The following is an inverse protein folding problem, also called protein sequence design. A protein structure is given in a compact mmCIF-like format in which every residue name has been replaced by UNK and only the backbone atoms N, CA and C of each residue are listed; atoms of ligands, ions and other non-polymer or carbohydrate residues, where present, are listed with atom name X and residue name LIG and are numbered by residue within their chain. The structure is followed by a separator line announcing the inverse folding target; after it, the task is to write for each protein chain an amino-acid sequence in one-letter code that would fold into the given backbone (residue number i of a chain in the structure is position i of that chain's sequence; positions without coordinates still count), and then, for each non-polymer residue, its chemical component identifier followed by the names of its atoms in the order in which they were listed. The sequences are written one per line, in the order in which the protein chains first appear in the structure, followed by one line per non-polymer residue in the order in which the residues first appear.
data_IF_699091515293
#
_entry.id   IF_699091515293
#
_cell.length_a   1.000
_cell.length_b   1.000
_cell.length_c   1.000
_cell.angle_alpha   90.00
_cell.angle_beta   90.00
_cell.angle_gamma   90.00
#
_symmetry.space_group_name_H-M   'P 1'
#
loop_
_entity.id
_entity.type
_entity.pdbx_description
1 polymer ?
#
# COMPACT_ATOMS: atom_id res chain seq x y z
N UNK A 1 9.74 -28.97 -15.26
CA UNK A 1 8.67 -29.90 -14.79
C UNK A 1 8.33 -28.93 -13.10
N UNK A 2 7.38 -28.64 -13.05
CA UNK A 2 7.13 -28.20 -11.49
C UNK A 2 6.09 -29.58 -10.68
N UNK A 3 6.27 -29.76 -9.58
CA UNK A 3 5.42 -31.15 -8.72
C UNK A 3 4.95 -29.98 -7.81
N UNK A 4 3.81 -30.29 -7.29
CA UNK A 4 2.96 -29.44 -6.27
C UNK A 4 2.30 -30.99 -5.53
N UNK A 5 2.89 -30.35 -4.17
CA UNK A 5 2.07 -31.62 -3.54
C UNK A 5 1.60 -30.86 -1.75
N UNK A 6 0.94 -31.24 -1.24
CA UNK A 6 0.19 -30.74 -0.24
C UNK A 6 0.71 -31.21 0.71
N UNK A 7 1.52 -30.73 1.91
CA UNK A 7 2.22 -30.75 2.55
C UNK A 7 1.07 -30.59 4.03
N UNK A 8 0.89 -31.36 4.89
CA UNK A 8 0.27 -31.05 5.79
C UNK A 8 0.40 -30.25 6.60
N UNK A 9 1.38 -29.26 6.51
CA UNK A 9 2.18 -28.48 7.70
C UNK A 9 1.43 -27.64 8.48
N UNK A 10 1.38 -27.32 9.72
CA UNK A 10 0.81 -26.27 10.35
C UNK A 10 1.49 -24.81 10.03
N UNK A 11 0.11 -24.27 9.51
CA UNK A 11 0.44 -22.87 9.02
C UNK A 11 1.44 -21.96 9.73
N UNK A 12 1.80 -21.37 8.48
CA UNK A 12 3.46 -20.75 8.72
C UNK A 12 3.40 -19.50 9.58
N UNK A 13 4.01 -19.21 10.98
CA UNK A 13 4.35 -18.36 11.85
C UNK A 13 5.32 -17.48 11.69
N UNK A 14 4.87 -16.30 10.96
CA UNK A 14 6.42 -14.88 10.41
C UNK A 14 6.76 -14.54 11.77
N UNK A 15 8.01 -14.93 11.71
CA UNK A 15 8.80 -14.20 12.58
C UNK A 15 8.64 -12.69 12.71
N UNK A 16 8.80 -11.60 11.80
CA UNK A 16 8.62 -10.67 11.13
C UNK A 16 7.16 -10.34 10.92
N UNK A 17 5.99 -10.06 11.26
CA UNK A 17 4.59 -9.76 10.92
C UNK A 17 4.42 -8.54 10.84
N UNK A 18 5.06 -7.29 9.80
CA UNK A 18 4.84 -5.89 10.33
C UNK A 18 3.62 -5.68 8.93
N UNK A 19 2.89 -5.23 9.41
CA UNK A 19 1.67 -4.30 8.17
C UNK A 19 1.30 -3.28 8.73
N UNK A 20 1.74 -2.42 7.86
CA UNK A 20 1.47 -0.86 8.24
C UNK A 20 0.39 -0.21 7.27
N UNK A 21 -0.75 0.55 7.78
CA UNK A 21 -1.55 1.32 6.68
C UNK A 21 -0.68 2.44 6.77
N UNK A 22 -1.13 2.77 5.31
CA UNK A 22 -0.50 4.16 4.67
C UNK A 22 -1.70 5.20 5.00
N UNK A 23 -2.78 5.32 6.30
CA UNK A 23 -3.73 5.90 6.70
C UNK A 23 -3.26 6.95 8.14
N UNK A 24 -3.99 7.91 8.30
CA UNK A 24 -4.14 8.74 9.44
C UNK A 24 -4.82 8.11 10.14
N UNK A 25 -5.85 7.38 9.85
CA UNK A 25 -6.81 6.48 10.42
C UNK A 25 -6.09 5.85 11.81
N UNK A 26 -5.49 5.93 12.69
CA UNK A 26 -4.94 4.92 13.83
C UNK A 26 -4.85 3.83 14.12
N UNK A 27 -4.11 3.12 14.51
CA UNK A 27 -4.05 1.68 14.29
C UNK A 27 -5.42 0.71 14.13
N UNK A 28 -5.20 -0.46 13.45
CA UNK A 28 -6.41 -0.80 12.89
C UNK A 28 -6.07 -2.20 13.65
N UNK A 29 -6.85 -3.49 13.64
CA UNK A 29 -7.00 -4.81 13.84
C UNK A 29 -8.11 -5.29 13.39
N UNK A 30 -7.21 -6.15 12.15
CA UNK A 30 -9.06 -6.95 11.43
C UNK A 30 -7.69 -8.75 10.71
N UNK A 31 -8.81 -9.41 11.41
CA UNK A 31 -8.58 -10.56 10.74
C UNK A 31 -7.48 -11.29 11.45
N UNK A 32 -6.69 -10.81 12.95
CA UNK A 32 -6.19 -11.08 13.69
C UNK A 32 -4.74 -10.43 13.74
N UNK A 33 -4.50 -9.48 12.36
CA UNK A 33 -3.14 -8.78 12.29
C UNK A 33 -3.37 -7.48 12.23
N UNK A 34 -2.21 -6.75 13.22
CA UNK A 34 -2.70 -5.69 13.76
C UNK A 34 -1.54 -4.70 12.76
N UNK A 35 -2.22 -3.68 11.94
CA UNK A 35 -2.41 -2.72 11.07
C UNK A 35 -1.81 -1.32 12.10
N UNK A 36 -0.38 -0.99 11.42
CA UNK A 36 -0.31 0.05 12.22
C UNK A 36 0.25 1.25 11.68
N UNK A 37 -0.72 2.26 11.71
CA UNK A 37 -0.53 3.89 10.83
C UNK A 37 1.00 4.35 10.48
N UNK A 38 0.93 5.01 9.69
CA UNK A 38 1.94 5.71 8.94
C UNK A 38 2.26 7.54 9.26
N UNK A 39 1.82 7.60 10.19
CA UNK A 39 1.69 9.19 10.87
C UNK A 39 3.32 9.64 11.08
N UNK A 40 3.74 11.12 11.29
CA UNK A 40 4.68 11.79 11.90
C UNK A 40 4.80 11.17 13.38
N UNK A 41 3.63 11.68 14.06
CA UNK A 41 3.72 11.94 15.21
C UNK A 41 3.58 10.35 15.99
N UNK A 42 4.89 9.86 16.08
CA UNK A 42 4.62 8.43 16.98
C UNK A 42 5.00 7.34 16.03
N UNK A 43 4.69 7.41 15.18
CA UNK A 43 4.99 6.29 14.31
C UNK A 43 6.27 5.92 14.00
N UNK A 44 6.63 4.74 13.94
CA UNK A 44 8.22 4.15 13.21
C UNK A 44 8.54 3.81 11.83
N UNK A 45 7.28 3.96 11.47
CA UNK A 45 7.32 3.43 10.28
C UNK A 45 6.62 4.21 8.74
N UNK A 46 6.70 5.84 9.77
CA UNK A 46 6.57 7.42 9.00
C UNK A 46 7.63 7.56 7.91
N UNK A 47 7.04 7.68 6.60
CA UNK A 47 8.19 7.50 5.52
C UNK A 47 8.89 8.80 5.52
N UNK A 48 10.30 8.46 4.99
CA UNK A 48 11.08 9.48 4.83
C UNK A 48 10.72 10.00 3.32
N UNK A 49 10.52 11.45 3.50
CA UNK A 49 9.80 12.03 1.95
C UNK A 49 10.88 13.11 2.33
N UNK A 50 11.76 13.48 1.53
CA UNK A 50 12.29 14.82 1.58
C UNK A 50 12.08 16.11 1.40
N UNK A 51 11.22 15.78 0.02
CA UNK A 51 10.42 16.95 -0.92
C UNK A 51 9.06 17.28 0.00
N UNK A 52 8.69 16.56 0.92
CA UNK A 52 7.19 16.57 1.53
C UNK A 52 5.92 16.54 0.85
N UNK A 53 6.27 15.92 -0.50
CA UNK A 53 5.33 15.66 -1.17
C UNK A 53 4.13 14.92 -1.10
N UNK A 54 4.16 13.58 -0.31
CA UNK A 54 3.81 13.15 0.15
C UNK A 54 2.85 13.20 1.20
N UNK A 55 1.02 12.96 0.84
CA UNK A 55 -0.03 13.38 1.43
C UNK A 55 -0.82 11.94 1.89
N UNK A 56 -1.52 12.21 2.84
CA UNK A 56 -2.59 11.00 3.62
C UNK A 56 -3.99 11.73 3.08
N UNK A 57 -4.43 10.72 1.65
CA UNK A 57 -5.99 11.59 1.12
C UNK A 57 -6.93 10.29 1.37
N UNK A 58 -8.21 10.60 1.42
CA UNK A 58 -9.19 9.87 1.38
C UNK A 58 -9.91 9.32 0.16
N UNK A 59 -9.85 8.27 0.03
CA UNK A 59 -10.51 7.33 -1.38
C UNK A 59 -12.07 8.46 -1.79
N UNK A 60 -12.49 8.96 -2.64
CA UNK A 60 -13.53 9.26 -3.30
C UNK A 60 -14.46 8.00 -3.48
N UNK A 61 -15.58 7.52 -2.48
CA UNK A 61 -16.01 6.42 -2.90
C UNK A 61 -17.59 7.30 -2.60
N UNK A 62 -18.25 6.29 -3.50
CA UNK A 62 -20.28 6.92 -3.87
C UNK A 62 -20.90 5.90 -2.42
N UNK A 63 -20.33 4.70 -2.03
CA UNK A 63 -21.02 3.54 -1.14
C UNK A 63 -20.00 3.47 0.16
N UNK A 64 -20.87 3.55 1.13
CA UNK A 64 -20.31 3.66 2.73
C UNK A 64 -19.34 2.05 2.48
N UNK A 65 -17.96 2.32 3.71
CA UNK A 65 -17.56 1.58 3.99
C UNK A 65 -17.96 0.56 4.27
N UNK A 66 -17.18 -0.92 3.48
CA UNK A 66 -18.23 -1.96 4.25
C UNK A 66 -17.10 -2.32 6.06
N UNK A 67 -17.63 -2.54 6.86
CA UNK A 67 -17.21 -2.30 8.29
C UNK A 67 -16.51 -3.44 8.85
N UNK A 68 -15.92 -4.55 7.83
CA UNK A 68 -14.97 -5.68 8.22
C UNK A 68 -14.07 -5.94 7.49
N UNK A 69 -13.54 -4.66 6.80
CA UNK A 69 -12.13 -4.87 5.97
C UNK A 69 -11.38 -3.84 6.60
N UNK A 70 -9.97 -4.17 6.42
CA UNK A 70 -9.05 -2.79 6.38
C UNK A 70 -9.39 -1.78 5.12
N UNK A 71 -10.06 -0.78 6.05
CA UNK A 71 -10.74 0.43 4.97
C UNK A 71 -9.39 0.91 4.15
N UNK A 72 -8.95 0.37 3.12
CA UNK A 72 -8.59 1.07 1.99
C UNK A 72 -9.32 2.63 1.52
N UNK A 73 -9.76 3.23 2.35
CA UNK A 73 -10.39 4.28 2.17
C UNK A 73 -9.49 5.37 2.60
N UNK A 74 -8.26 5.34 2.94
CA UNK A 74 -7.07 5.86 2.68
C UNK A 74 -5.62 5.56 2.11
N UNK A 75 -4.86 6.51 1.68
CA UNK A 75 -3.78 6.20 1.04
C UNK A 75 -2.79 7.37 1.20
N UNK A 76 -1.27 6.84 1.54
CA UNK A 76 -0.20 7.86 1.35
C UNK A 76 -0.37 7.84 -0.49
N UNK A 77 -0.13 9.32 -0.59
CA UNK A 77 -0.25 9.34 -2.53
C UNK A 77 1.20 10.58 -2.07
N UNK A 78 2.30 10.23 -2.99
CA UNK A 78 3.01 11.30 -3.43
C UNK A 78 3.11 11.67 -5.02
N UNK A 79 3.62 13.18 -5.07
CA UNK A 79 4.48 13.44 -6.39
C UNK A 79 5.79 13.27 -6.75
N UNK A 80 6.74 12.65 -5.46
CA UNK A 80 8.06 12.44 -5.54
C UNK A 80 8.27 11.48 -4.90
N UNK A 81 9.04 10.41 -4.91
CA UNK A 81 10.12 9.54 -4.35
C UNK A 81 10.02 9.83 -2.53
N UNK A 82 9.56 8.55 -2.35
CA UNK A 82 9.86 8.35 -0.69
C UNK A 82 9.99 6.76 0.06
N UNK A 83 10.13 6.82 0.83
CA UNK A 83 11.13 5.93 1.63
C UNK A 83 10.60 5.14 2.60
N UNK A 84 9.79 3.85 2.72
CA UNK A 84 9.86 3.15 4.39
C UNK A 84 10.98 2.15 4.39
N UNK A 85 11.27 2.57 5.40
CA UNK A 85 11.97 1.57 6.68
C UNK A 85 11.99 0.35 7.16
N UNK A 86 11.87 -0.70 7.14
CA UNK A 86 11.81 -1.95 8.18
C UNK A 86 13.00 -2.50 8.42
N UNK A 87 13.05 -2.81 10.12
CA UNK A 87 13.89 -3.38 11.07
C UNK A 87 13.53 -4.78 11.01
N UNK A 88 13.86 -5.94 10.22
CA UNK A 88 13.92 -7.39 9.71
C UNK A 88 14.92 -8.16 10.48
N UNK A 89 14.71 -9.37 10.89
CA UNK A 89 15.40 -10.24 10.86
C UNK A 89 16.32 -10.61 9.01
N UNK A 90 17.69 -11.18 9.33
CA UNK A 90 18.13 -11.73 8.26
C UNK A 90 17.37 -13.10 7.58
N UNK A 91 17.58 -12.72 6.39
CA UNK A 91 16.84 -14.34 5.56
C UNK A 91 15.48 -13.86 4.80
N UNK A 92 15.11 -14.84 4.18
CA UNK A 92 13.72 -14.53 2.99
C UNK A 92 12.67 -13.60 3.75
N UNK A 93 11.96 -12.42 2.86
CA UNK A 93 11.26 -11.99 3.34
C UNK A 93 9.67 -11.73 2.03
N UNK A 94 8.15 -12.00 2.53
CA UNK A 94 7.50 -11.76 1.65
C UNK A 94 7.15 -10.09 1.88
N UNK A 95 7.08 -9.38 0.41
CA UNK A 95 6.48 -8.20 0.35
C UNK A 95 5.13 -8.01 -0.36
N UNK A 96 4.00 -7.32 0.53
CA UNK A 96 3.30 -7.71 -0.24
C UNK A 96 2.66 -6.27 0.04
N UNK A 97 2.00 -5.76 -1.60
CA UNK A 97 1.81 -4.19 -1.37
C UNK A 97 0.55 -3.98 -1.76
N UNK A 98 -0.32 -2.97 -1.07
CA UNK A 98 -2.37 -3.24 -1.21
C UNK A 98 -1.98 -2.03 -1.83
N UNK A 99 -3.20 -2.29 -3.46
CA UNK A 99 -3.47 -1.45 -3.97
C UNK A 99 -5.10 -1.20 -3.73
N UNK A 100 -5.30 0.51 -3.96
CA UNK A 100 -6.66 0.42 -3.92
C UNK A 100 -6.79 1.50 -5.06
N UNK A 101 -7.03 1.19 -6.04
CA UNK A 101 -7.30 2.39 -7.38
C UNK A 101 -8.42 3.13 -7.49
N UNK A 102 -8.80 4.24 -6.93
CA UNK A 102 -10.01 5.33 -6.73
C UNK A 102 -8.94 6.29 -7.16
N UNK A 103 -10.00 7.51 -7.55
CA UNK A 103 -9.84 9.02 -7.16
C UNK A 103 -9.65 8.75 -5.45
N UNK A 104 -9.18 10.03 -4.71
CA UNK A 104 -8.50 10.64 -3.62
C UNK A 104 -9.15 11.58 -4.05
N UNK A 105 -9.57 12.16 -2.99
CA UNK A 105 -9.86 13.74 -2.44
C UNK A 105 -8.81 14.49 -2.00
N UNK A 106 -8.91 15.75 -2.22
CA UNK A 106 -7.71 16.72 -2.33
C UNK A 106 -6.32 16.17 -2.54
N UNK A 107 -6.06 15.36 -3.35
CA UNK A 107 -4.85 14.68 -3.90
C UNK A 107 -5.27 15.47 -5.57
N UNK A 108 -5.02 16.64 -6.05
CA UNK A 108 -5.32 16.88 -7.44
C UNK A 108 -6.04 18.16 -7.37
N UNK A 109 -6.36 18.82 -6.33
CA UNK A 109 -7.51 20.07 -6.27
C UNK A 109 -5.96 20.75 -6.30
N UNK A 110 -6.20 21.53 -7.43
CA UNK A 110 -5.65 22.69 -8.12
C UNK A 110 -5.90 23.47 -7.14
N UNK A 111 -5.40 25.10 -6.39
CA UNK A 111 -5.93 26.34 -6.13
C UNK A 111 -6.52 27.06 -7.17
N UNK A 112 -6.30 26.63 -8.85
CA UNK A 112 -6.39 26.98 -9.71
C UNK A 112 -6.73 26.53 -11.20
N UNK A 113 -8.03 25.92 -10.97
CA UNK A 113 -8.39 25.45 -12.40
C UNK A 113 -8.32 23.96 -13.11
N UNK A 114 -6.97 23.37 -12.62
CA UNK A 114 -6.20 22.12 -13.42
C UNK A 114 -6.29 21.15 -12.64
N UNK A 115 -7.41 20.46 -13.20
CA UNK A 115 -7.65 18.41 -12.57
C UNK A 115 -6.04 18.20 -12.79
N UNK A 116 -4.93 17.68 -11.96
CA UNK A 116 -4.05 17.27 -12.53
C UNK A 116 -3.27 15.49 -11.77
N UNK A 117 -4.26 15.15 -11.08
CA UNK A 117 -3.31 13.91 -10.60
C UNK A 117 -4.90 12.94 -10.51
N UNK A 118 -5.38 12.15 -11.77
CA UNK A 118 -6.27 11.25 -11.88
C UNK A 118 -6.07 9.64 -11.05
N UNK A 119 -6.60 9.01 -10.59
CA UNK A 119 -5.78 7.93 -10.31
C UNK A 119 -5.31 7.12 -11.56
N UNK A 120 -5.95 7.54 -13.11
CA UNK A 120 -5.48 7.48 -14.15
C UNK A 120 -3.75 7.59 -14.65
N UNK A 121 -3.71 8.37 -14.45
CA UNK A 121 -2.18 9.06 -14.79
C UNK A 121 -1.17 8.12 -13.67
N UNK A 122 -1.44 7.32 -12.78
CA UNK A 122 -0.68 7.45 -11.57
C UNK A 122 0.17 5.84 -12.11
N UNK A 123 1.57 6.64 -12.50
CA UNK A 123 2.46 5.18 -12.46
C UNK A 123 3.81 5.60 -11.82
N UNK A 124 4.17 4.24 -10.90
CA UNK A 124 5.29 4.34 -9.94
C UNK A 124 5.86 2.96 -10.35
N UNK A 125 7.29 3.45 -9.54
CA UNK A 125 8.37 2.06 -9.52
C UNK A 125 8.53 1.88 -7.97
N UNK A 126 8.08 1.03 -7.87
CA UNK A 126 8.62 0.29 -6.15
C UNK A 126 10.09 -0.57 -5.89
N UNK A 127 10.72 0.17 -5.50
CA UNK A 127 12.53 -1.18 -5.64
C UNK A 127 12.53 -1.41 -3.62
N UNK A 128 13.25 -2.21 -3.34
CA UNK A 128 13.23 -3.02 -2.49
C UNK A 128 14.57 -3.96 -2.66
N UNK A 129 15.37 -3.78 -1.20
CA UNK A 129 16.95 -4.75 -1.55
C UNK A 129 17.78 -3.95 -2.64
N UNK A 130 17.74 -3.51 -3.67
CA UNK A 130 18.39 -3.15 -4.69
C UNK A 130 17.93 -3.59 -6.32
N UNK A 131 16.49 -4.80 -5.59
CA UNK A 131 15.78 -4.61 -6.45
C UNK A 131 14.35 -3.89 -7.42
N UNK A 132 14.18 -3.93 -8.50
CA UNK A 132 12.86 -3.17 -8.88
C UNK A 132 12.12 -4.44 -8.64
N UNK A 133 10.80 -4.16 -7.87
CA UNK A 133 9.72 -5.41 -7.48
C UNK A 133 8.32 -4.65 -8.53
N UNK A 134 8.26 -3.09 -8.85
CA UNK A 134 7.26 -2.63 -10.07
C UNK A 134 7.95 -2.16 -10.69
N UNK A 135 7.49 -1.60 -11.89
CA UNK A 135 8.24 -0.81 -13.00
C UNK A 135 7.49 -0.32 -13.45
N UNK A 136 7.14 1.33 -13.81
CA UNK A 136 5.83 1.76 -14.42
C UNK A 136 4.72 1.10 -13.98
N UNK A 137 3.87 1.22 -13.39
CA UNK A 137 2.93 0.57 -12.87
C UNK A 137 1.89 1.23 -12.50
N UNK A 138 0.63 0.61 -13.09
CA UNK A 138 -0.49 1.72 -12.66
C UNK A 138 -1.25 0.15 -12.03
N UNK A 139 -2.11 0.94 -10.95
CA UNK A 139 -2.64 0.15 -10.18
C UNK A 139 -4.08 -0.27 -10.99
N UNK A 140 -4.61 1.44 -11.53
CA UNK A 140 -5.92 1.01 -12.52
C UNK A 140 -5.56 0.23 -13.65
N UNK A 141 -5.04 0.15 -14.10
CA UNK A 141 -4.66 -1.05 -15.74
C UNK A 141 -4.75 -1.92 -14.93
N UNK A 142 -4.07 -2.49 -13.43
CA UNK A 142 -3.78 -3.66 -13.06
C UNK A 142 -5.21 -4.09 -12.63
N UNK A 143 -6.44 -3.10 -11.98
CA UNK A 143 -7.52 -3.68 -11.88
C UNK A 143 -8.38 -4.63 -12.50
N UNK A 144 -9.03 -5.52 -12.61
CA UNK A 144 -9.91 -6.57 -13.19
C UNK A 144 -11.01 -5.45 -13.65
N UNK A 145 -11.02 -4.01 -14.09
CA UNK A 145 -11.94 -3.11 -14.33
C UNK A 145 -13.40 -3.08 -13.39
N UNK A 146 -13.38 -4.07 -12.34
CA UNK A 146 -14.87 -3.68 -11.82
C UNK A 146 -14.72 -2.74 -10.60
N UNK A 147 -13.73 -2.05 -10.87
CA UNK A 147 -13.51 0.01 -10.36
C UNK A 147 -13.49 -0.07 -9.13
N UNK A 148 -13.80 -1.08 -7.54
CA UNK A 148 -14.01 -1.00 -6.57
C UNK A 148 -13.32 -2.28 -5.84
N UNK A 149 -12.45 -2.92 -6.20
CA UNK A 149 -11.78 -4.19 -5.57
C UNK A 149 -10.80 -3.71 -5.19
N UNK A 150 -9.89 -3.36 -4.09
CA UNK A 150 -8.62 -3.44 -3.98
C UNK A 150 -7.86 -5.01 -4.19
N UNK A 151 -6.82 -4.83 -4.51
CA UNK A 151 -5.97 -5.82 -4.86
C UNK A 151 -4.74 -5.55 -4.04
N UNK A 152 -3.58 -6.90 -4.11
CA UNK A 152 -2.28 -6.83 -3.37
C UNK A 152 -1.73 -7.05 -4.61
N UNK A 153 -0.20 -7.27 -4.45
CA UNK A 153 1.11 -7.58 -4.91
C UNK A 153 1.57 -8.53 -4.35
N UNK A 154 2.13 -9.82 -3.85
CA UNK A 154 3.18 -9.85 -3.89
C UNK A 154 4.46 -10.93 -4.07
N UNK A 155 5.53 -10.41 -3.33
CA UNK A 155 7.15 -10.29 -3.89
C UNK A 155 7.74 -11.04 -2.85
N UNK A 156 8.92 -11.89 -3.01
CA UNK A 156 9.97 -12.58 -2.46
C UNK A 156 11.07 -11.99 -2.63
N UNK A 157 11.51 -11.63 -1.38
CA UNK A 157 12.76 -10.77 -1.16
C UNK A 157 13.94 -11.73 -0.55
N UNK A 158 14.92 -12.03 -1.16
CA UNK A 158 16.83 -12.93 -0.95
C UNK A 158 17.31 -12.17 -0.24
#
# INVERSE_FOLDING_TARGET
MVSVTGDNVGAYLPVNDIAVNCSSLGNSSVSKQTWIRDTEDGSTYFPIDETHSSIVASANRSSPPVHNRISHDTARLSRSGFVYSFRVTMGPKFVRLHFFPSDYLHFGHADFGHADFGHADSFFSVKATGYTQLRNFSAFLSSDHTGFTSFRKESYLT
#
